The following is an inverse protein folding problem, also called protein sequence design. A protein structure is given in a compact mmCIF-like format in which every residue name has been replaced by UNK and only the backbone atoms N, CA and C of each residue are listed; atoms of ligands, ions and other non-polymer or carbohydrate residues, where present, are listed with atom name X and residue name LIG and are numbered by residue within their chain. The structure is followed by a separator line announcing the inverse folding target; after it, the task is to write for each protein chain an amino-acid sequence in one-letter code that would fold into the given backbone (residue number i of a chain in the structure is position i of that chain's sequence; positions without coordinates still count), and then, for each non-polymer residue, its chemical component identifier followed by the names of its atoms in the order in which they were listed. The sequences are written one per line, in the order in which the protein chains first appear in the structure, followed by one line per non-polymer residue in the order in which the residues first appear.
data_IF_181096980551
#
_entry.id   IF_181096980551
#
_cell.length_a   1.000
_cell.length_b   1.000
_cell.length_c   1.000
_cell.angle_alpha   90.00
_cell.angle_beta   90.00
_cell.angle_gamma   90.00
#
_symmetry.space_group_name_H-M   'P 1'
#
loop_
_entity.id
_entity.type
_entity.pdbx_description
1 polymer ?
#
# COMPACT_ATOMS: atom_id res chain seq x y z
N UNK A 1 -17.98 20.32 4.01
CA UNK A 1 -18.27 18.78 4.36
C UNK A 1 -19.37 18.01 4.07
N UNK A 2 -18.91 17.42 2.78
CA UNK A 2 -19.90 16.65 2.38
C UNK A 2 -19.24 14.92 3.02
N UNK A 3 -20.49 14.03 3.59
CA UNK A 3 -20.16 13.09 4.01
C UNK A 3 -19.90 12.15 3.37
N UNK A 4 -18.82 11.74 3.07
CA UNK A 4 -18.11 10.49 2.48
C UNK A 4 -18.12 9.22 3.04
N UNK A 5 -19.47 8.25 2.96
CA UNK A 5 -19.81 6.95 3.55
C UNK A 5 -18.58 6.13 2.35
N UNK A 6 -17.46 6.10 3.59
CA UNK A 6 -16.41 4.36 3.15
C UNK A 6 -17.02 3.42 3.54
N UNK A 7 -17.30 2.38 2.26
CA UNK A 7 -17.28 0.94 2.50
C UNK A 7 -16.06 0.28 1.92
N UNK A 8 -14.82 0.62 2.10
CA UNK A 8 -13.48 -0.32 1.76
C UNK A 8 -13.55 -2.08 2.11
N UNK A 9 -13.16 -2.50 1.32
CA UNK A 9 -13.71 -3.73 1.04
C UNK A 9 -12.37 -4.67 0.72
N UNK A 10 -11.31 -4.37 1.17
CA UNK A 10 -9.77 -5.03 0.84
C UNK A 10 -10.06 -6.62 1.48
N UNK A 11 -10.30 -7.13 0.21
CA UNK A 11 -9.89 -8.63 0.45
C UNK A 11 -8.69 -9.48 -0.31
N UNK A 12 -7.74 -9.54 0.53
CA UNK A 12 -6.49 -10.15 0.45
C UNK A 12 -6.64 -11.92 -0.20
N UNK A 13 -6.52 -12.10 -1.33
CA UNK A 13 -6.16 -13.62 -1.81
C UNK A 13 -4.84 -14.15 -2.03
N UNK A 14 -4.12 -14.77 -1.05
CA UNK A 14 -2.93 -14.90 -1.37
C UNK A 14 -2.65 -16.73 -1.73
N UNK A 15 -2.37 -17.03 -3.06
CA UNK A 15 -2.62 -18.14 -3.32
C UNK A 15 -1.19 -19.09 -4.12
N UNK A 16 -0.49 -19.22 -3.08
CA UNK A 16 0.36 -20.52 -3.03
C UNK A 16 2.57 -20.28 -3.84
N UNK A 17 2.68 -21.56 -2.68
CA UNK A 17 3.96 -21.99 -3.05
C UNK A 17 5.19 -21.70 -3.01
N UNK A 18 6.05 -22.26 -1.61
CA UNK A 18 7.16 -22.63 -1.38
C UNK A 18 8.01 -21.23 -1.01
N UNK A 19 8.36 -21.16 0.26
CA UNK A 19 9.80 -21.38 1.20
C UNK A 19 9.20 -21.17 2.82
N UNK A 20 9.77 -22.02 3.03
CA UNK A 20 10.27 -21.10 4.75
C UNK A 20 10.82 -20.60 5.16
N UNK A 21 10.66 -19.79 6.03
CA UNK A 21 11.28 -18.04 6.93
C UNK A 21 11.91 -17.51 6.18
N UNK A 22 10.50 -16.39 5.69
CA UNK A 22 10.83 -15.18 5.76
C UNK A 22 9.90 -14.29 7.00
N UNK A 23 10.26 -13.26 7.48
CA UNK A 23 9.26 -12.48 8.27
C UNK A 23 8.49 -11.81 7.02
N UNK A 24 7.14 -12.19 7.40
CA UNK A 24 5.99 -11.12 6.42
C UNK A 24 5.86 -9.96 6.86
N UNK A 25 5.13 -9.11 5.97
CA UNK A 25 4.35 -7.85 6.18
C UNK A 25 3.65 -8.12 7.02
N UNK A 26 4.22 -7.26 8.31
CA UNK A 26 2.75 -7.49 9.39
C UNK A 26 1.52 -6.94 9.49
N UNK A 27 1.40 -5.47 7.84
CA UNK A 27 0.79 -4.53 8.12
C UNK A 27 -0.56 -4.75 6.78
N UNK A 28 -1.52 -4.07 7.12
CA UNK A 28 -2.10 -4.64 5.99
C UNK A 28 -2.56 -3.23 5.24
N UNK A 29 -1.87 -1.75 6.12
CA UNK A 29 -2.20 -0.27 5.20
C UNK A 29 -1.06 0.32 4.98
N UNK A 30 0.19 -0.07 5.94
CA UNK A 30 1.44 0.76 5.71
C UNK A 30 2.40 -0.42 5.23
N UNK A 31 3.33 0.37 4.75
CA UNK A 31 4.79 -0.65 4.77
C UNK A 31 5.47 -1.27 5.56
N UNK A 32 5.98 -1.95 5.54
CA UNK A 32 6.85 -2.76 6.55
C UNK A 32 7.93 -2.52 6.35
N UNK A 33 9.15 -2.18 7.16
CA UNK A 33 10.49 -2.48 7.45
C UNK A 33 10.86 -3.93 6.95
N UNK A 34 9.95 -5.05 7.61
CA UNK A 34 10.37 -6.41 7.56
C UNK A 34 9.69 -7.05 6.26
N UNK A 35 11.35 -7.61 5.62
CA UNK A 35 11.41 -7.80 4.50
C UNK A 35 11.52 -9.13 4.26
N UNK A 36 11.40 -10.12 2.59
CA UNK A 36 11.69 -11.33 2.76
C UNK A 36 13.60 -11.26 3.22
N UNK A 37 13.43 -12.89 3.33
CA UNK A 37 14.65 -12.76 3.78
C UNK A 37 15.91 -13.49 2.52
N UNK A 38 17.28 -13.34 2.89
CA UNK A 38 17.97 -13.26 1.45
C UNK A 38 17.67 -14.41 0.92
N UNK A 39 17.66 -14.22 -0.50
CA UNK A 39 17.05 -15.14 -2.27
C UNK A 39 15.99 -15.92 -2.18
N UNK A 40 14.77 -15.27 -1.01
CA UNK A 40 13.20 -15.51 -1.05
C UNK A 40 12.46 -14.83 -1.73
N UNK A 41 11.24 -15.29 -2.16
CA UNK A 41 10.45 -14.64 -2.99
C UNK A 41 9.13 -14.83 -2.04
N UNK A 42 8.61 -13.77 -1.64
CA UNK A 42 6.95 -13.26 -1.43
C UNK A 42 6.13 -12.69 -2.43
N UNK A 43 5.04 -13.53 -2.61
CA UNK A 43 3.80 -13.10 -3.35
C UNK A 43 2.54 -12.98 -2.72
N UNK A 44 2.49 -11.45 -3.11
CA UNK A 44 1.08 -10.99 -2.70
C UNK A 44 -0.01 -10.36 -3.43
N UNK A 45 -1.25 -9.84 -3.37
CA UNK A 45 -1.67 -9.87 -4.44
C UNK A 45 -2.94 -8.96 -3.13
N UNK A 46 -3.49 -7.50 -3.53
CA UNK A 46 -4.25 -6.69 -2.71
C UNK A 46 -5.15 -6.05 -3.69
N UNK A 47 -5.83 -5.71 -3.17
CA UNK A 47 -7.06 -5.02 -3.88
C UNK A 47 -8.08 -4.03 -3.13
N UNK A 48 -8.91 -3.02 -3.38
CA UNK A 48 -9.78 -2.12 -2.73
C UNK A 48 -10.70 -1.96 -3.71
N UNK A 49 -11.95 -2.00 -3.43
CA UNK A 49 -13.16 -1.09 -3.85
C UNK A 49 -13.38 -0.04 -3.12
N UNK A 50 -13.75 1.08 -3.94
CA UNK A 50 -14.18 2.07 -3.39
C UNK A 50 -15.30 2.85 -3.91
N UNK A 51 -16.33 3.92 -3.39
CA UNK A 51 -17.68 3.93 -3.91
C UNK A 51 -17.51 5.77 -3.68
N UNK A 52 -17.46 6.43 -4.33
CA UNK A 52 -17.63 7.83 -4.49
C UNK A 52 -18.73 8.70 -5.02
N UNK A 53 -18.91 10.15 -4.44
CA UNK A 53 -19.92 10.85 -4.90
C UNK A 53 -18.92 12.07 -5.20
N UNK A 54 -18.72 12.85 -6.23
CA UNK A 54 -17.85 14.03 -6.44
C UNK A 54 -19.29 14.98 -7.89
N UNK A 55 -19.23 16.12 -7.26
CA UNK A 55 -19.71 17.12 -8.36
C UNK A 55 -21.65 17.05 -8.91
N UNK A 56 -22.04 16.04 -8.02
CA UNK A 56 -23.19 15.83 -8.02
C UNK A 56 -22.95 14.51 -9.38
N UNK A 57 -22.05 13.39 -9.10
CA UNK A 57 -21.89 12.47 -10.00
C UNK A 57 -21.69 11.23 -9.04
N UNK A 58 -22.20 10.34 -9.52
CA UNK A 58 -21.43 9.03 -8.39
C UNK A 58 -20.92 8.03 -9.52
N UNK A 59 -19.49 7.16 -9.09
CA UNK A 59 -18.87 6.35 -8.99
C UNK A 59 -18.48 5.11 -7.85
N UNK A 60 -17.34 4.10 -9.04
CA UNK A 60 -16.80 3.19 -8.25
C UNK A 60 -15.40 2.63 -8.69
N UNK A 61 -14.53 2.91 -8.38
CA UNK A 61 -13.28 2.48 -8.52
C UNK A 61 -12.82 0.73 -7.95
N UNK A 62 -12.46 -0.24 -8.82
CA UNK A 62 -11.68 -1.39 -8.30
C UNK A 62 -10.69 -1.12 -9.05
N UNK A 63 -8.85 -1.07 -7.34
CA UNK A 63 -7.98 -1.32 -8.03
C UNK A 63 -7.49 -2.96 -7.71
N UNK A 64 -6.53 -3.21 -7.91
CA UNK A 64 -5.44 -4.48 -7.74
C UNK A 64 -4.49 -4.65 -7.62
N UNK A 65 -3.31 -4.95 -6.99
CA UNK A 65 -1.77 -5.00 -7.29
C UNK A 65 -1.36 -6.40 -6.54
N UNK A 66 -0.48 -6.77 -7.82
CA UNK A 66 0.16 -7.99 -7.23
C UNK A 66 1.72 -7.65 -7.18
N UNK A 67 1.85 -7.82 -5.75
CA UNK A 67 3.52 -7.90 -5.62
C UNK A 67 4.52 -8.91 -5.50
N UNK A 68 5.54 -8.95 -6.34
CA UNK A 68 6.52 -10.23 -5.79
C UNK A 68 8.12 -9.30 -5.07
N UNK A 69 8.03 -9.75 -4.55
CA UNK A 69 8.86 -9.13 -3.13
C UNK A 69 10.09 -10.05 -3.16
N UNK A 70 11.43 -10.05 -3.79
CA UNK A 70 12.37 -10.56 -3.29
C UNK A 70 13.57 -9.98 -2.61
N UNK A 71 13.80 -10.85 -1.42
CA UNK A 71 15.30 -10.65 -0.42
C UNK A 71 16.49 -10.50 -0.90
N UNK A 72 16.80 -9.26 -1.41
CA UNK A 72 18.23 -9.06 -1.83
C UNK A 72 19.44 -9.57 -0.41
N UNK A 73 19.23 -9.28 0.24
CA UNK A 73 19.63 -9.79 1.99
C UNK A 73 18.46 -9.75 3.09
N UNK A 74 18.99 -9.87 4.03
CA UNK A 74 17.79 -10.24 5.04
C UNK A 74 17.69 -9.01 5.98
N UNK A 75 17.89 -7.53 4.90
CA UNK A 75 17.35 -6.05 5.13
C UNK A 75 17.23 -5.49 4.25
N UNK A 76 17.23 -6.34 3.35
CA UNK A 76 17.38 -5.37 1.68
C UNK A 76 15.89 -6.43 0.66
N UNK A 77 15.30 -5.97 0.39
CA UNK A 77 14.11 -6.52 -0.67
C UNK A 77 13.79 -5.40 -2.01
N UNK A 78 13.54 -6.25 -2.83
CA UNK A 78 12.93 -5.71 -4.01
C UNK A 78 11.87 -5.72 -4.60
N UNK A 79 11.08 -5.14 -5.09
CA UNK A 79 9.46 -5.35 -5.81
C UNK A 79 9.32 -4.73 -6.70
N UNK A 80 8.28 -6.07 -7.37
CA UNK A 80 7.65 -5.74 -8.76
C UNK A 80 6.58 -5.89 -8.68
N UNK A 81 5.53 -4.86 -9.05
CA UNK A 81 3.91 -4.51 -8.78
C UNK A 81 3.04 -3.77 -9.86
N UNK A 82 2.53 -4.88 -11.12
CA UNK A 82 2.06 -4.56 -11.53
C UNK A 82 0.54 -3.99 -10.76
N UNK A 83 -0.23 -3.34 -11.75
CA UNK A 83 -1.71 -3.03 -11.03
C UNK A 83 -2.98 -3.40 -12.18
N UNK A 84 -3.84 -3.03 -11.71
CA UNK A 84 -5.16 -3.50 -12.20
C UNK A 84 -5.73 -2.40 -11.48
N UNK A 85 -6.99 -1.19 -12.76
CA UNK A 85 -7.57 -0.82 -12.25
C UNK A 85 -9.02 -0.68 -13.41
N UNK A 86 -10.11 -0.73 -12.60
CA UNK A 86 -11.13 -0.41 -13.16
C UNK A 86 -11.75 0.93 -12.65
N UNK A 87 -12.55 1.79 -13.26
CA UNK A 87 -13.35 3.16 -12.51
C UNK A 87 -15.05 2.68 -13.29
N UNK A 88 -15.61 3.28 -12.68
CA UNK A 88 -16.47 3.15 -13.72
C UNK A 88 -17.92 5.02 -12.89
N UNK A 89 -18.42 5.60 -13.55
CA UNK A 89 -19.16 6.72 -13.44
C UNK A 89 -20.57 6.21 -13.80
N UNK A 90 -21.43 6.35 -12.97
CA UNK A 90 -22.91 6.46 -12.82
C UNK A 90 -23.66 6.91 -13.77
N UNK A 91 -24.02 6.32 -14.66
CA UNK A 91 -24.89 6.84 -16.11
C UNK A 91 -23.81 7.93 -17.02
N UNK A 92 -22.90 7.61 -16.68
CA UNK A 92 -21.52 8.21 -17.39
C UNK A 92 -21.09 6.93 -17.90
N UNK A 93 -19.31 6.82 -18.22
CA UNK A 93 -17.95 6.07 -19.20
C UNK A 93 -17.54 5.16 -17.69
N UNK A 94 -16.45 4.22 -17.92
CA UNK A 94 -16.47 2.95 -17.33
C UNK A 94 -15.39 2.54 -18.12
N UNK A 95 -14.01 2.43 -17.83
CA UNK A 95 -12.82 1.83 -18.60
C UNK A 95 -12.15 0.95 -17.36
N UNK A 96 -11.44 0.27 -18.53
CA UNK A 96 -10.42 -1.21 -17.19
C UNK A 96 -9.16 -1.48 -17.64
N UNK A 97 -8.13 -1.89 -16.83
CA UNK A 97 -6.89 -2.19 -17.92
C UNK A 97 -6.06 -1.92 -16.91
N UNK A 98 -4.61 -1.91 -17.30
CA UNK A 98 -3.10 -1.95 -16.72
C UNK A 98 -3.46 -0.66 -16.25
N UNK A 99 -2.97 -0.67 -14.77
CA UNK A 99 -2.37 -0.07 -13.78
C UNK A 99 -1.17 0.55 -14.06
N UNK A 100 -0.34 1.47 -13.80
CA UNK A 100 1.12 2.12 -13.56
C UNK A 100 1.70 0.76 -12.91
N UNK A 101 2.96 0.54 -13.17
CA UNK A 101 3.62 -0.44 -12.75
C UNK A 101 4.39 -0.08 -11.11
N UNK A 102 4.82 -0.45 -10.40
CA UNK A 102 5.82 0.15 -9.24
C UNK A 102 6.84 -0.74 -9.44
N UNK A 103 8.07 -0.03 -9.22
CA UNK A 103 9.16 -0.99 -8.85
C UNK A 103 9.97 -0.61 -7.67
N UNK A 104 9.80 -1.25 -6.54
CA UNK A 104 10.16 -0.07 -5.40
C UNK A 104 11.15 -1.34 -4.24
N UNK A 105 11.74 -0.74 -3.71
CA UNK A 105 13.47 -1.15 -2.99
C UNK A 105 12.85 -0.38 -1.90
N UNK A 106 13.20 -1.54 -0.47
CA UNK A 106 13.20 -1.36 1.05
C UNK A 106 14.07 -1.77 1.66
N UNK A 107 14.93 -1.05 2.29
CA UNK A 107 16.30 -1.37 2.96
C UNK A 107 16.02 -0.82 4.55
N UNK A 108 16.37 -1.54 5.34
CA UNK A 108 16.64 -1.50 6.77
C UNK A 108 17.58 -1.63 7.85
N UNK A 109 17.45 -0.30 7.81
CA UNK A 109 19.21 0.03 8.45
C UNK A 109 19.56 0.12 9.93
N UNK A 110 18.26 0.00 10.34
CA UNK A 110 18.43 -0.06 12.05
C UNK A 110 17.33 -1.26 12.14
N UNK A 111 17.87 -2.05 13.08
CA UNK A 111 17.21 -3.61 13.59
C UNK A 111 16.69 -3.00 15.51
N UNK A 112 15.09 -3.41 15.20
CA UNK A 112 14.83 -3.42 16.85
C UNK A 112 15.89 -4.24 17.75
N UNK A 113 16.10 -5.46 17.71
CA UNK A 113 17.15 -6.02 18.45
C UNK A 113 18.28 -5.34 19.08
N UNK A 114 18.76 -4.86 17.75
CA UNK A 114 20.00 -3.84 18.28
C UNK A 114 19.69 -2.22 18.55
N UNK A 115 18.83 -1.57 18.06
CA UNK A 115 18.62 -0.25 18.16
C UNK A 115 17.43 -0.01 18.82
N UNK A 116 16.18 -0.55 19.88
CA UNK A 116 15.12 -0.54 20.25
C UNK A 116 14.32 -0.21 19.59
N UNK A 117 14.12 -0.15 17.93
CA UNK A 117 13.51 0.51 16.70
C UNK A 117 13.63 -0.43 15.61
N UNK A 118 13.26 -0.26 14.61
CA UNK A 118 13.25 -1.43 13.46
C UNK A 118 13.07 0.53 12.89
N UNK A 119 14.28 1.04 11.99
CA UNK A 119 14.10 2.19 10.44
C UNK A 119 14.67 1.69 9.20
N UNK A 120 13.64 1.48 8.41
CA UNK A 120 14.18 1.70 7.27
C UNK A 120 13.74 2.74 6.09
N UNK A 121 14.20 2.48 4.63
CA UNK A 121 14.25 3.70 3.58
C UNK A 121 13.04 2.55 2.42
N UNK A 122 11.91 3.00 1.87
CA UNK A 122 11.52 2.96 1.18
C UNK A 122 11.86 3.66 -0.18
N UNK A 123 12.11 3.26 -1.56
CA UNK A 123 12.34 3.94 -2.55
C UNK A 123 11.67 3.26 -3.68
N UNK A 124 11.16 3.96 -4.84
CA UNK A 124 10.38 3.62 -5.86
C UNK A 124 10.09 4.23 -7.02
N UNK A 125 9.83 3.80 -7.90
CA UNK A 125 9.05 4.29 -8.99
C UNK A 125 8.23 3.83 -9.86
N UNK A 126 7.35 4.57 -10.12
CA UNK A 126 5.69 4.22 -11.23
C UNK A 126 6.16 4.07 -12.30
N UNK A 127 6.10 3.23 -13.14
CA UNK A 127 6.26 3.01 -14.25
C UNK A 127 5.35 3.66 -15.16
N UNK A 128 4.93 4.00 -16.59
CA UNK A 128 3.73 4.67 -17.37
C UNK A 128 3.69 3.54 -17.73
N UNK A 129 3.02 2.30 -17.26
CA UNK A 129 2.15 1.40 -18.11
C UNK A 129 0.81 0.73 -18.48
N UNK A 130 0.30 1.94 -17.76
CA UNK A 130 -1.22 2.28 -17.60
C UNK A 130 -1.44 3.04 -18.98
N UNK A 131 -2.78 2.71 -19.10
CA UNK A 131 -3.10 3.94 -20.56
C UNK A 131 -3.94 5.17 -20.09
N UNK A 132 -3.19 6.56 -20.31
CA UNK A 132 -3.67 7.79 -19.79
C UNK A 132 -4.46 8.15 -20.12
N UNK A 133 -4.86 7.63 -21.20
CA UNK A 133 -5.88 7.88 -22.43
C UNK A 133 -7.08 7.22 -21.68
N UNK A 134 -7.41 6.57 -21.13
CA UNK A 134 -8.21 5.83 -20.34
C UNK A 134 -8.62 6.65 -18.91
N UNK A 135 -7.01 7.16 -18.47
CA UNK A 135 -7.32 6.99 -16.91
C UNK A 135 -6.44 5.90 -15.89
N UNK A 136 -6.08 5.16 -17.00
CA UNK A 136 -5.41 3.88 -15.89
C UNK A 136 -4.34 4.05 -15.26
N UNK A 137 -3.55 5.26 -15.92
CA UNK A 137 -2.00 5.61 -15.46
C UNK A 137 -2.16 6.96 -15.69
N UNK A 138 -0.57 7.39 -14.89
CA UNK A 138 -0.40 8.93 -14.71
C UNK A 138 0.47 9.47 -16.31
N UNK A 139 0.66 8.60 -17.12
CA UNK A 139 1.30 8.55 -18.44
C UNK A 139 3.12 9.02 -18.16
N UNK A 140 3.23 8.84 -16.79
CA UNK A 140 4.70 9.64 -16.31
C UNK A 140 5.49 8.96 -15.63
N UNK A 141 6.83 9.31 -15.27
CA UNK A 141 7.28 8.16 -14.37
C UNK A 141 7.13 9.10 -13.09
N UNK A 142 7.36 8.17 -11.82
CA UNK A 142 7.40 9.20 -10.59
C UNK A 142 7.84 8.34 -9.74
N UNK A 143 8.90 9.04 -9.34
CA UNK A 143 9.72 8.46 -8.00
C UNK A 143 8.63 8.46 -6.84
N UNK A 144 9.14 7.58 -6.19
CA UNK A 144 8.53 7.71 -4.72
C UNK A 144 10.09 7.79 -3.49
N UNK A 145 9.94 8.03 -2.28
CA UNK A 145 10.79 7.84 -1.57
C UNK A 145 9.83 8.40 0.08
N UNK A 146 10.54 6.95 1.01
CA UNK A 146 9.80 7.27 2.19
C UNK A 146 10.77 6.66 3.02
N UNK A 147 10.61 6.67 4.56
CA UNK A 147 11.07 6.47 6.16
C UNK A 147 9.90 5.44 6.38
N UNK A 148 10.01 4.31 6.75
CA UNK A 148 9.76 3.33 7.55
C UNK A 148 10.19 2.84 9.05
N UNK A 149 9.18 3.05 9.83
CA UNK A 149 9.65 2.88 11.56
C UNK A 149 8.67 1.99 12.00
N UNK A 150 9.55 0.95 12.91
CA UNK A 150 8.34 -0.01 13.40
C UNK A 150 8.87 0.14 14.86
N UNK A 151 7.97 -0.54 15.97
CA UNK A 151 8.62 -1.11 17.44
C UNK A 151 7.40 -1.76 18.03
N UNK A 152 7.78 -2.83 18.63
CA UNK A 152 7.11 -4.07 19.04
C UNK A 152 6.90 -3.49 20.81
N UNK A 153 5.72 -3.82 21.14
CA UNK A 153 5.06 -3.05 22.98
C UNK A 153 4.60 -3.99 23.11
N UNK A 154 5.29 -5.08 23.74
CA UNK A 154 4.25 -6.72 24.25
C UNK A 154 3.58 -7.02 22.70
N UNK A 155 2.30 -7.38 23.21
CA UNK A 155 1.15 -7.95 21.85
C UNK A 155 1.14 -6.74 21.10
N UNK A 156 1.62 -5.71 21.07
CA UNK A 156 0.78 -4.75 20.31
C UNK A 156 2.50 -4.32 19.35
N UNK A 157 2.59 -4.55 17.98
CA UNK A 157 3.47 -3.35 16.89
C UNK A 157 3.28 -2.62 16.53
N UNK A 158 3.58 -0.93 16.60
CA UNK A 158 3.31 -0.16 15.98
C UNK A 158 4.25 0.54 14.70
N UNK A 159 3.88 0.72 13.51
CA UNK A 159 4.32 1.06 12.58
C UNK A 159 3.97 2.47 11.71
N UNK A 160 4.74 2.93 11.47
CA UNK A 160 4.75 4.42 11.12
C UNK A 160 5.66 4.65 9.77
N UNK A 161 4.75 5.18 8.23
CA UNK A 161 5.31 5.70 7.19
C UNK A 161 5.39 6.96 7.03
N UNK A 162 6.39 7.87 6.67
CA UNK A 162 6.15 9.11 5.99
C UNK A 162 7.03 8.48 4.83
N UNK A 163 6.18 9.47 3.50
CA UNK A 163 6.92 9.90 2.78
C UNK A 163 6.84 10.46 1.33
N UNK A 164 6.93 10.90 0.03
CA UNK A 164 5.98 11.31 -0.85
C UNK A 164 6.49 10.62 -1.96
N UNK A 165 5.91 11.63 -2.92
CA UNK A 165 5.94 11.13 -4.23
C UNK A 165 6.41 12.10 -5.21
N UNK A 166 7.42 12.23 -6.04
CA UNK A 166 7.22 12.90 -7.05
C UNK A 166 6.65 13.06 -8.43
N UNK A 167 6.09 14.13 -8.90
CA UNK A 167 5.65 14.02 -10.25
C UNK A 167 6.13 14.72 -11.72
N UNK A 168 6.92 14.16 -11.87
CA UNK A 168 7.83 14.58 -12.99
C UNK A 168 7.64 15.24 -14.32
N UNK A 169 6.46 15.40 -14.81
CA UNK A 169 5.79 15.82 -15.53
C UNK A 169 4.31 16.16 -15.31
N UNK A 170 4.22 17.26 -14.24
CA UNK A 170 3.20 17.39 -13.77
C UNK A 170 2.45 18.51 -14.56
N UNK A 171 1.38 18.28 -15.07
CA UNK A 171 0.48 19.39 -15.73
C UNK A 171 -0.32 20.43 -15.28
N UNK A 172 -0.80 21.33 -15.79
CA UNK A 172 -1.05 22.89 -15.27
C UNK A 172 -1.96 22.83 -14.15
N UNK A 173 -1.83 22.61 -13.19
CA UNK A 173 -2.98 21.98 -11.70
C UNK A 173 -2.82 21.13 -11.45
N UNK A 174 -1.46 20.57 -11.48
CA UNK A 174 -0.98 19.43 -10.62
C UNK A 174 -0.01 20.30 -9.68
N UNK A 175 0.27 19.19 -8.44
CA UNK A 175 1.45 19.69 -7.63
C UNK A 175 2.84 18.79 -8.34
N UNK A 176 3.87 19.23 -8.00
CA UNK A 176 4.92 18.79 -8.54
C UNK A 176 5.45 17.30 -7.39
N UNK A 177 4.74 17.29 -6.24
CA UNK A 177 4.61 15.67 -5.26
C UNK A 177 3.60 15.93 -4.37
N UNK A 178 3.59 14.96 -3.83
CA UNK A 178 2.31 14.65 -3.43
C UNK A 178 3.20 14.10 -1.91
N UNK A 179 2.98 14.44 -0.54
CA UNK A 179 2.93 13.93 0.85
C UNK A 179 1.72 12.84 1.19
N UNK A 180 2.60 11.83 2.17
CA UNK A 180 1.91 11.07 2.56
C UNK A 180 2.67 10.35 4.28
N UNK A 181 1.45 9.85 4.87
CA UNK A 181 1.85 9.81 6.20
C UNK A 181 0.56 8.29 6.44
N UNK A 182 1.49 7.67 7.06
CA UNK A 182 0.58 6.51 7.75
C UNK A 182 1.25 5.56 9.54
N UNK A 183 0.15 5.52 9.62
CA UNK A 183 0.05 4.88 11.39
C UNK A 183 -0.26 3.61 11.05
N UNK A 184 0.04 2.53 11.77
CA UNK A 184 -0.39 0.84 12.15
C UNK A 184 -0.37 0.37 13.20
N UNK A 185 -1.24 0.19 13.99
CA UNK A 185 -1.24 -0.49 15.29
C UNK A 185 -1.81 -1.86 15.22
N UNK A 186 -0.88 -3.20 15.31
CA UNK A 186 -1.11 -4.03 14.82
C UNK A 186 -1.29 -4.84 16.50
N UNK A 187 -2.48 -5.49 16.87
CA UNK A 187 -2.68 -6.10 18.04
C UNK A 187 -2.98 -7.81 17.96
N UNK A 188 -2.22 -8.46 18.73
CA UNK A 188 -2.06 -10.05 18.25
C UNK A 188 -3.21 -10.64 19.19
N UNK A 189 -3.85 -11.43 18.54
CA UNK A 189 -5.01 -11.58 19.73
C UNK A 189 -4.90 -13.44 19.84
N UNK A 190 -4.19 -14.13 18.87
CA UNK A 190 -3.68 -15.59 18.91
C UNK A 190 -2.38 -15.30 17.79
N UNK A 191 -2.01 -16.61 18.05
CA UNK A 191 -0.26 -16.77 17.03
C UNK A 191 -1.59 -17.17 15.51
N UNK A 192 -2.75 -16.81 15.42
CA UNK A 192 -3.22 -17.17 13.83
C UNK A 192 -4.30 -16.03 13.52
N UNK A 193 -4.26 -14.77 14.80
CA UNK A 193 -5.01 -13.60 14.11
C UNK A 193 -4.78 -12.75 14.67
N UNK A 194 -4.64 -11.69 13.90
CA UNK A 194 -4.12 -10.58 14.61
C UNK A 194 -5.43 -8.91 14.52
N UNK A 195 -5.46 -8.32 14.72
CA UNK A 195 -6.36 -7.08 14.75
C UNK A 195 -5.25 -5.83 14.60
N UNK A 196 -5.76 -4.67 13.48
CA UNK A 196 -5.41 -3.79 13.22
C UNK A 196 -6.02 -2.50 12.68
N UNK A 197 -5.54 -1.28 13.53
CA UNK A 197 -5.87 -0.09 13.70
C UNK A 197 -4.72 0.76 12.76
N UNK A 198 -5.66 1.54 11.39
CA UNK A 198 -4.39 2.04 10.71
C UNK A 198 -5.27 3.59 10.73
N UNK A 199 -4.71 4.60 10.80
CA UNK A 199 -4.55 6.20 9.84
C UNK A 199 -3.59 6.64 9.13
N UNK A 200 -4.20 6.89 7.98
CA UNK A 200 -3.27 7.31 6.28
C UNK A 200 -3.88 8.80 6.88
N UNK A 201 -2.80 9.64 5.66
CA UNK A 201 -2.85 11.47 5.38
C UNK A 201 -2.39 11.52 4.47
N UNK A 202 -2.65 12.01 3.42
CA UNK A 202 -1.94 12.62 2.40
C UNK A 202 -2.59 13.54 1.76
N UNK A 203 -2.00 14.92 1.19
CA UNK A 203 -2.00 15.93 0.16
C UNK A 203 -2.59 15.43 -0.47
N UNK A 204 -3.42 16.50 -1.55
CA UNK A 204 -3.78 16.54 -2.36
C UNK A 204 -2.85 16.48 -3.71
N UNK A 205 -3.49 15.91 -4.48
CA UNK A 205 -2.43 15.56 -5.93
C UNK A 205 -2.54 16.82 -6.87
N UNK A 206 -3.65 17.53 -6.79
CA UNK A 206 -3.93 18.63 -7.65
C UNK A 206 -4.61 19.77 -6.77
N UNK A 207 -4.18 21.06 -7.16
CA UNK A 207 -4.24 22.17 -6.53
C UNK A 207 -5.46 22.68 -6.01
N UNK A 208 -6.60 22.13 -6.08
CA UNK A 208 -8.14 22.49 -5.87
C UNK A 208 -8.57 21.04 -5.47
N UNK A 209 -7.47 20.39 -5.06
CA UNK A 209 -7.79 19.00 -4.88
C UNK A 209 -8.21 18.99 -3.08
N UNK A 210 -8.72 18.00 -2.77
CA UNK A 210 -8.91 17.47 -1.14
C UNK A 210 -7.83 16.85 -0.58
N UNK A 211 -7.27 17.07 0.47
CA UNK A 211 -6.20 16.55 1.41
C UNK A 211 -7.29 14.79 1.75
N UNK A 212 -6.74 14.11 2.03
CA UNK A 212 -7.51 12.64 2.15
C UNK A 212 -6.98 12.47 3.58
N UNK A 213 -7.65 11.79 4.80
CA UNK A 213 -7.11 11.57 5.87
C UNK A 213 -8.19 10.31 5.91
N UNK A 214 -8.10 9.11 6.47
CA UNK A 214 -8.87 7.76 6.54
C UNK A 214 -8.48 7.11 8.09
N UNK A 215 -9.06 6.82 8.54
CA UNK A 215 -8.99 5.64 9.53
C UNK A 215 -9.91 4.28 9.27
N UNK A 216 -8.93 3.17 9.57
CA UNK A 216 -9.29 2.02 9.26
C UNK A 216 -9.25 1.11 10.57
N UNK A 217 -10.16 -0.14 10.43
CA UNK A 217 -10.36 -1.72 10.96
C UNK A 217 -9.96 -2.52 10.47
N UNK A 218 -9.10 -3.48 10.20
CA UNK A 218 -9.07 -4.70 9.88
C UNK A 218 -8.43 -5.80 10.57
N UNK A 219 -8.80 -6.84 9.99
CA UNK A 219 -7.76 -8.04 10.73
C UNK A 219 -6.98 -8.87 9.98
N UNK A 220 -6.00 -9.85 10.15
CA UNK A 220 -5.07 -10.88 9.58
C UNK A 220 -5.51 -12.25 9.99
N UNK A 221 -5.53 -13.03 9.27
CA UNK A 221 -5.48 -14.37 9.27
C UNK A 221 -4.76 -15.10 8.79
N UNK A 222 -3.90 -15.72 9.70
CA UNK A 222 -2.87 -17.24 9.16
C UNK A 222 -3.22 -18.23 9.07
N UNK A 223 -4.15 -18.85 8.50
CA UNK A 223 -4.55 -20.31 8.04
C UNK A 223 -3.17 -21.47 8.08
N UNK A 224 -1.78 -20.68 7.90
CA UNK A 224 -1.06 -21.49 7.55
C UNK A 224 0.70 -20.11 8.15
N UNK A 225 1.52 -21.07 8.81
CA UNK A 225 2.59 -20.31 8.75
C UNK A 225 3.46 -19.49 7.65
N UNK A 226 2.63 -19.58 6.68
CA UNK A 226 3.97 -19.22 5.24
C UNK A 226 2.69 -18.77 4.34
N UNK A 227 0.97 -18.21 5.07
CA UNK A 227 0.39 -17.76 4.39
C UNK A 227 -0.57 -16.59 5.46
N UNK A 228 -0.78 -15.59 5.14
CA UNK A 228 -2.23 -14.86 5.25
C UNK A 228 -3.27 -14.45 4.22
N UNK A 229 -4.02 -14.38 5.06
CA UNK A 229 -5.73 -13.05 4.28
C UNK A 229 -5.84 -12.27 5.36
N UNK A 230 -5.62 -11.18 4.26
CA UNK A 230 -6.05 -9.57 5.58
C UNK A 230 -6.57 -9.00 4.85
N UNK A 231 -7.64 -7.60 5.42
CA UNK A 231 -8.48 -7.26 5.11
C UNK A 231 -8.61 -6.04 6.09
N UNK A 232 -8.72 -4.49 5.41
CA UNK A 232 -9.09 -3.49 6.30
C UNK A 232 -10.28 -2.63 5.41
N UNK A 233 -11.00 -2.37 6.84
CA UNK A 233 -12.36 -1.43 6.04
C UNK A 233 -12.06 0.09 6.52
N UNK A 234 -12.11 0.88 5.99
CA UNK A 234 -12.29 2.51 6.27
C UNK A 234 -13.32 3.14 5.99
#
# INVERSE_FOLDING_TARGET
MKARTWILFVSVLCLMAVAASAEWERTVSAWDTRVPAQGKLQLSAWGGYYAWESGGADGNELGANVYAHYGLADNWSVCLAPGFMRWDVDGGGSESGLADTDVMTTYRFMDEAAAGFDIGVMAGVSLPTGDEDKGLGSGSVEPTVGLLAAKTFGAVVAVANIGGRLILDADDGEEDFTLGLSLEGIYSVSDQLSVNAAFSAATARWEDGDENADIGLGARFHPMEQAFLGGMAY
#
